data_IF_585577816136
#
_entry.id   IF_585577816136
#
_cell.length_a   1.000
_cell.length_b   1.000
_cell.length_c   1.000
_cell.angle_alpha   90.00
_cell.angle_beta   90.00
_cell.angle_gamma   90.00
#
_symmetry.space_group_name_H-M   'P 1'
#
loop_
_entity.id
_entity.type
_entity.pdbx_description
1 polymer ?
#
# COMPACT_ATOMS: atom_id res chain seq x y z
N UNK A 1 14.26 25.79 -22.25
CA UNK A 1 14.92 27.49 -22.05
C UNK A 1 16.36 27.17 -22.88
N UNK A 2 17.20 26.26 -21.96
CA UNK A 2 18.81 26.85 -22.86
C UNK A 2 18.63 25.76 -24.11
N UNK A 3 17.99 24.46 -24.40
CA UNK A 3 18.02 24.04 -25.58
C UNK A 3 17.01 24.82 -26.39
N UNK A 4 16.39 25.08 -26.28
CA UNK A 4 15.44 26.15 -27.52
C UNK A 4 16.46 26.80 -27.74
N UNK A 5 16.86 28.07 -26.79
CA UNK A 5 18.32 28.77 -27.57
C UNK A 5 19.61 28.25 -28.18
N UNK A 6 19.88 27.04 -27.94
CA UNK A 6 21.04 26.82 -29.20
C UNK A 6 20.13 26.27 -30.48
N UNK A 7 18.92 25.67 -30.01
CA UNK A 7 18.89 24.84 -31.23
C UNK A 7 17.39 25.01 -31.81
N UNK A 8 16.53 25.99 -31.97
CA UNK A 8 15.61 26.85 -32.07
C UNK A 8 14.06 25.48 -31.82
N UNK A 9 14.63 24.38 -31.22
CA UNK A 9 13.47 23.60 -30.73
C UNK A 9 12.75 23.30 -29.20
N UNK A 10 11.78 23.04 -28.98
CA UNK A 10 11.20 22.99 -27.69
C UNK A 10 10.61 21.75 -27.49
N UNK A 11 11.36 20.74 -26.66
CA UNK A 11 10.66 19.47 -26.34
C UNK A 11 10.41 19.34 -24.83
N UNK A 12 10.54 20.44 -23.87
CA UNK A 12 10.23 20.24 -22.55
C UNK A 12 9.03 19.69 -22.31
N UNK A 13 7.59 19.19 -23.32
CA UNK A 13 6.34 18.69 -22.47
C UNK A 13 6.86 17.22 -22.96
N UNK A 14 7.78 16.55 -23.61
CA UNK A 14 8.44 15.57 -23.13
C UNK A 14 8.69 15.38 -21.43
N UNK A 15 9.74 16.31 -21.10
CA UNK A 15 9.21 15.74 -19.58
C UNK A 15 8.49 15.76 -18.76
N UNK A 16 7.63 16.84 -18.90
CA UNK A 16 6.01 16.85 -18.32
C UNK A 16 5.29 15.35 -18.69
N UNK A 17 5.03 14.47 -19.60
CA UNK A 17 4.92 13.57 -20.34
C UNK A 17 5.42 12.55 -19.44
N UNK A 18 6.89 12.51 -19.46
CA UNK A 18 7.56 11.39 -19.15
C UNK A 18 7.79 11.30 -17.68
N UNK A 19 7.36 12.27 -16.79
CA UNK A 19 7.30 12.44 -15.19
C UNK A 19 6.14 11.74 -14.76
N UNK A 20 5.46 11.45 -15.09
CA UNK A 20 4.19 10.78 -15.07
C UNK A 20 4.24 9.02 -15.21
N UNK A 21 5.42 8.55 -15.86
CA UNK A 21 5.64 7.62 -16.59
C UNK A 21 6.26 6.55 -15.44
N UNK A 22 6.65 6.33 -14.54
CA UNK A 22 6.97 5.69 -13.61
C UNK A 22 5.44 5.07 -12.55
N UNK A 23 4.73 5.39 -12.27
CA UNK A 23 3.48 5.26 -11.67
C UNK A 23 2.78 4.63 -12.67
N UNK A 24 3.31 4.50 -14.17
CA UNK A 24 2.07 3.52 -14.54
C UNK A 24 1.73 2.61 -14.18
N UNK A 25 3.07 2.22 -13.51
CA UNK A 25 2.78 0.92 -12.71
C UNK A 25 1.71 -0.23 -12.23
N UNK A 26 1.04 1.71 -11.52
CA UNK A 26 -0.37 1.20 -10.50
C UNK A 26 -1.38 0.78 -11.48
N UNK A 27 -1.33 2.09 -12.80
CA UNK A 27 -2.26 1.43 -13.83
C UNK A 27 -2.61 0.53 -14.37
N UNK A 28 -1.52 0.07 -14.83
CA UNK A 28 -0.68 -1.38 -15.15
C UNK A 28 -0.93 -2.56 -14.72
N UNK A 29 -1.30 -2.75 -13.30
CA UNK A 29 -1.74 -3.20 -12.44
C UNK A 29 -3.00 -3.57 -12.48
N UNK A 30 -3.92 -2.31 -12.10
CA UNK A 30 -5.18 -2.38 -11.97
C UNK A 30 -5.87 -3.34 -13.11
N UNK A 31 -5.20 -2.36 -14.51
CA UNK A 31 -5.85 -3.10 -15.67
C UNK A 31 -5.72 -4.40 -16.59
N UNK A 32 -4.48 -5.32 -15.93
CA UNK A 32 -4.45 -6.20 -16.12
C UNK A 32 -4.88 -6.93 -14.91
N UNK A 33 -5.13 -6.94 -13.89
CA UNK A 33 -6.03 -8.11 -12.84
C UNK A 33 -7.40 -7.81 -13.39
N UNK A 34 -8.01 -6.70 -14.03
CA UNK A 34 -9.51 -6.71 -14.39
C UNK A 34 -9.58 -7.30 -15.29
N UNK A 35 -8.22 -8.10 -16.41
CA UNK A 35 -8.50 -9.07 -17.09
C UNK A 35 -7.39 -10.35 -16.77
N UNK A 36 -7.56 -10.24 -15.93
CA UNK A 36 -7.45 -11.75 -15.62
C UNK A 36 -5.63 -12.19 -15.97
N UNK A 37 -4.98 -11.17 -16.00
CA UNK A 37 -3.52 -11.14 -16.55
C UNK A 37 -2.57 -10.78 -15.53
N UNK A 38 -1.48 -11.97 -15.29
CA UNK A 38 -0.56 -10.99 -14.85
C UNK A 38 0.60 -10.71 -15.56
N UNK A 39 1.67 -9.72 -15.78
CA UNK A 39 2.45 -9.29 -16.27
C UNK A 39 3.71 -9.79 -14.86
N UNK A 40 4.66 -10.12 -15.49
CA UNK A 40 5.65 -10.66 -14.20
C UNK A 40 7.00 -10.31 -14.59
N UNK A 41 7.26 -9.60 -13.29
CA UNK A 41 8.86 -9.12 -13.29
C UNK A 41 9.75 -10.03 -12.62
N UNK A 42 10.91 -10.51 -12.82
CA UNK A 42 11.46 -11.51 -12.21
C UNK A 42 10.80 -12.47 -11.41
N UNK A 43 9.31 -13.39 -11.89
CA UNK A 43 8.47 -14.35 -11.55
C UNK A 43 7.66 -13.40 -10.37
N UNK A 44 7.26 -11.98 -10.26
CA UNK A 44 6.37 -11.35 -9.64
C UNK A 44 5.03 -10.67 -10.30
N UNK A 45 4.45 -10.76 -9.97
CA UNK A 45 3.05 -9.70 -10.48
C UNK A 45 4.14 -8.47 -10.28
N UNK A 46 3.80 -7.31 -11.31
CA UNK A 46 4.33 -5.51 -11.12
C UNK A 46 3.53 -5.46 -10.24
N UNK A 47 4.22 -5.01 -9.26
CA UNK A 47 4.02 -3.99 -7.82
C UNK A 47 4.38 -2.38 -8.15
N UNK A 48 3.41 -2.04 -7.45
CA UNK A 48 4.22 -0.46 -7.36
C UNK A 48 5.52 0.17 -6.99
N UNK A 49 6.23 0.72 -7.28
CA UNK A 49 7.97 0.43 -7.28
C UNK A 49 8.58 -0.06 -8.27
N UNK A 50 8.37 -1.43 -8.87
CA UNK A 50 8.50 -1.76 -9.98
C UNK A 50 9.50 -1.38 -10.91
N UNK A 51 8.84 0.11 -11.46
CA UNK A 51 9.04 0.96 -12.62
C UNK A 51 10.44 2.14 -12.44
N UNK A 52 10.17 2.04 -10.90
CA UNK A 52 10.97 3.08 -10.11
C UNK A 52 12.56 2.86 -10.03
N UNK A 53 13.39 2.59 -11.27
CA UNK A 53 14.82 2.28 -11.42
C UNK A 53 15.02 2.63 -13.03
N UNK A 54 16.80 2.48 -13.18
CA UNK A 54 17.51 2.70 -14.18
C UNK A 54 16.92 2.05 -14.95
N UNK A 55 16.80 0.60 -15.13
CA UNK A 55 16.71 -0.43 -16.27
C UNK A 55 15.11 0.46 -16.69
N UNK A 56 13.91 0.92 -15.90
CA UNK A 56 12.70 1.42 -16.63
C UNK A 56 12.88 2.66 -16.88
N UNK A 57 13.55 3.63 -16.40
CA UNK A 57 14.27 4.46 -16.96
C UNK A 57 15.08 4.51 -18.26
N UNK A 58 15.62 3.80 -18.87
CA UNK A 58 16.40 3.48 -19.95
C UNK A 58 15.39 3.01 -21.38
N UNK A 59 14.94 1.71 -20.44
CA UNK A 59 13.88 1.26 -21.78
C UNK A 59 12.76 2.26 -22.29
N UNK A 60 11.88 2.76 -21.06
CA UNK A 60 11.02 4.06 -21.19
C UNK A 60 11.41 5.05 -22.56
N UNK A 61 12.55 5.93 -21.73
CA UNK A 61 13.21 6.88 -22.58
C UNK A 61 14.08 6.14 -24.05
N UNK A 62 13.81 5.00 -24.67
CA UNK A 62 14.64 4.48 -25.21
C UNK A 62 13.19 4.16 -25.92
N UNK A 63 11.97 3.66 -25.68
CA UNK A 63 10.83 3.72 -27.07
C UNK A 63 9.94 5.03 -27.17
N UNK A 64 10.56 5.62 -25.92
CA UNK A 64 9.33 7.17 -26.22
C UNK A 64 10.47 7.84 -27.10
N UNK A 65 11.91 7.74 -27.84
CA UNK A 65 12.31 8.33 -28.90
C UNK A 65 12.16 7.49 -29.92
N UNK A 66 12.52 6.07 -30.09
CA UNK A 66 11.87 5.37 -31.00
C UNK A 66 10.64 6.36 -32.01
N UNK A 67 9.54 6.24 -30.69
CA UNK A 67 8.41 6.51 -30.96
C UNK A 67 8.04 8.06 -31.84
N UNK A 68 9.15 8.96 -30.77
CA UNK A 68 8.98 10.79 -31.21
C UNK A 68 10.06 10.80 -32.61
N UNK A 69 10.78 9.59 -32.93
CA UNK A 69 11.54 9.87 -34.16
C UNK A 69 11.45 9.44 -35.36
N UNK A 70 9.93 8.27 -35.38
CA UNK A 70 9.55 8.22 -36.26
C UNK A 70 8.48 9.84 -36.62
N UNK A 71 8.06 10.46 -36.24
CA UNK A 71 7.35 11.94 -36.03
C UNK A 71 8.45 13.16 -36.32
N UNK A 72 9.73 12.64 -36.88
CA UNK A 72 10.73 13.26 -36.78
C UNK A 72 11.55 14.11 -36.03
N UNK A 73 11.44 14.20 -34.65
CA UNK A 73 12.24 13.99 -33.36
C UNK A 73 13.47 13.77 -33.86
N UNK A 74 14.43 14.15 -33.10
CA UNK A 74 15.92 13.50 -32.99
C UNK A 74 15.89 12.74 -32.18
N UNK A 75 16.11 12.07 -32.07
CA UNK A 75 16.42 10.18 -31.04
C UNK A 75 17.14 10.66 -29.85
N UNK A 76 18.69 11.45 -30.02
CA UNK A 76 19.16 11.71 -28.30
C UNK A 76 18.30 12.63 -27.97
N UNK A 77 17.88 13.61 -28.88
CA UNK A 77 16.84 14.72 -27.92
C UNK A 77 15.69 14.29 -26.83
N UNK A 78 14.94 13.93 -27.80
CA UNK A 78 14.16 13.07 -26.90
C UNK A 78 14.16 12.60 -25.94
N UNK A 79 15.11 10.99 -25.90
CA UNK A 79 16.01 10.41 -25.18
C UNK A 79 16.22 10.99 -24.13
N UNK A 80 16.61 12.32 -24.00
CA UNK A 80 17.36 12.97 -22.85
C UNK A 80 16.13 13.49 -22.48
N UNK A 81 15.19 14.53 -23.42
CA UNK A 81 13.99 15.34 -22.69
C UNK A 81 13.36 13.88 -21.66
N UNK A 82 13.26 12.64 -22.29
CA UNK A 82 12.23 11.61 -21.49
C UNK A 82 13.13 11.41 -19.90
N UNK A 83 13.91 10.89 -20.16
CA UNK A 83 14.92 10.60 -19.02
C UNK A 83 14.88 11.48 -17.71
N UNK A 84 15.28 13.06 -18.64
CA UNK A 84 15.05 13.69 -17.77
C UNK A 84 13.54 14.03 -16.56
N UNK A 85 12.52 13.54 -17.51
CA UNK A 85 11.41 13.87 -16.62
C UNK A 85 11.28 12.61 -16.13
N UNK A 86 11.56 11.14 -16.76
CA UNK A 86 11.33 9.81 -15.31
C UNK A 86 12.57 10.17 -14.51
N UNK A 87 13.65 10.66 -14.45
CA UNK A 87 14.17 10.91 -13.30
C UNK A 87 14.18 11.96 -12.39
N UNK A 88 13.49 13.04 -12.38
CA UNK A 88 12.84 14.05 -11.75
C UNK A 88 11.94 13.22 -11.08
N UNK A 89 10.63 12.45 -11.35
CA UNK A 89 10.15 11.41 -10.57
C UNK A 89 10.76 10.66 -9.39
N UNK A 90 11.45 9.90 -9.97
CA UNK A 90 12.36 8.87 -9.28
C UNK A 90 13.47 9.63 -8.10
N UNK A 91 13.48 10.82 -8.50
CA UNK A 91 14.43 11.55 -7.42
C UNK A 91 13.79 12.16 -6.43
N UNK A 92 12.53 12.72 -6.53
CA UNK A 92 11.41 13.41 -5.89
C UNK A 92 10.78 11.92 -5.15
N UNK A 93 10.67 10.96 -5.83
CA UNK A 93 9.82 9.88 -4.55
C UNK A 93 11.41 8.99 -3.52
N UNK A 94 12.57 9.57 -3.62
CA UNK A 94 13.82 9.12 -3.34
C UNK A 94 13.74 10.11 -2.09
N UNK A 95 13.83 11.77 -2.22
CA UNK A 95 13.06 12.18 -1.63
C UNK A 95 12.61 12.17 -0.54
N UNK A 96 11.31 11.80 -0.84
CA UNK A 96 9.88 11.75 -0.01
C UNK A 96 9.87 10.37 0.88
N UNK A 97 10.10 9.59 0.29
CA UNK A 97 9.68 8.28 0.83
C UNK A 97 11.40 7.42 1.20
N UNK A 98 10.93 6.80 2.81
CA UNK A 98 11.48 5.83 3.06
C UNK A 98 11.24 4.72 3.78
N UNK A 99 11.64 3.24 3.95
CA UNK A 99 12.27 3.07 2.71
C UNK A 99 11.29 3.44 0.89
N UNK A 100 12.04 3.91 0.43
CA UNK A 100 11.90 4.43 -1.00
C UNK A 100 11.62 3.21 -1.89
N UNK A 101 12.63 3.13 -3.24
CA UNK A 101 12.48 2.24 -4.18
C UNK A 101 14.26 1.75 -4.87
N UNK A 102 14.03 0.70 -5.42
CA UNK A 102 15.30 -0.15 -5.92
C UNK A 102 16.12 1.00 -6.71
N UNK A 103 15.95 1.73 -6.54
CA UNK A 103 16.47 2.91 -8.12
C UNK A 103 17.42 2.15 -8.88
N UNK A 104 18.55 1.51 -8.10
CA UNK A 104 19.62 1.22 -9.07
C UNK A 104 19.26 0.24 -10.16
N UNK A 105 18.25 -0.52 -9.73
CA UNK A 105 18.26 -1.76 -10.32
C UNK A 105 18.71 -1.50 -11.76
N UNK A 106 19.59 -2.52 -12.77
CA UNK A 106 20.02 -3.82 -11.76
C UNK A 106 21.37 -4.11 -11.06
N UNK A 107 22.18 -2.86 -11.19
CA UNK A 107 23.41 -2.36 -10.71
C UNK A 107 23.24 -2.76 -8.81
N UNK A 108 21.69 -2.45 -8.64
CA UNK A 108 22.11 -2.80 -7.23
C UNK A 108 20.20 -3.15 -6.93
N UNK A 109 20.16 -4.18 -5.50
CA UNK A 109 18.80 -4.76 -5.27
C UNK A 109 18.75 -3.61 -4.01
N UNK A 110 19.50 -2.91 -3.07
CA UNK A 110 18.92 -2.41 -2.57
C UNK A 110 18.03 -0.68 -2.28
N UNK A 111 17.18 -1.14 -1.50
CA UNK A 111 16.22 -0.20 -1.58
C UNK A 111 16.58 1.27 -0.94
N UNK A 112 16.73 2.17 -1.57
CA UNK A 112 17.05 3.60 -1.47
C UNK A 112 15.91 4.92 -0.91
N UNK A 113 16.08 5.58 -0.15
CA UNK A 113 15.02 6.12 0.56
C UNK A 113 15.91 7.41 1.32
N UNK A 114 15.71 8.66 1.03
CA UNK A 114 16.15 9.43 1.96
C UNK A 114 15.30 9.82 3.17
N UNK A 115 13.89 10.22 2.97
CA UNK A 115 12.75 10.34 3.45
C UNK A 115 12.81 11.67 4.24
N UNK A 116 13.30 12.53 3.20
CA UNK A 116 13.62 14.10 4.16
C UNK A 116 12.24 14.42 4.97
N UNK A 117 11.25 14.30 3.88
CA UNK A 117 9.80 14.41 4.48
C UNK A 117 9.24 13.03 4.90
N UNK A 118 8.41 13.53 6.34
CA UNK A 118 7.69 12.38 7.21
C UNK A 118 6.12 12.74 6.29
N UNK A 119 6.32 11.91 4.90
CA UNK A 119 5.03 12.11 3.77
C UNK A 119 3.85 11.61 3.98
N UNK A 120 2.97 12.17 4.38
CA UNK A 120 1.36 11.49 4.87
C UNK A 120 0.36 12.34 4.01
N UNK A 121 -0.37 11.36 3.21
CA UNK A 121 -1.02 11.83 2.12
C UNK A 121 -1.97 12.76 3.09
N UNK A 122 -2.49 14.30 2.54
CA UNK A 122 -3.85 14.40 3.25
C UNK A 122 -4.77 15.49 2.19
N UNK A 123 -3.39 16.08 1.04
CA UNK A 123 -4.51 16.75 0.01
C UNK A 123 -5.41 15.95 -0.97
N UNK A 124 -6.74 15.32 -0.69
CA UNK A 124 -7.16 14.37 -1.48
C UNK A 124 -6.51 13.45 -1.64
N UNK A 125 -5.89 12.69 -0.67
CA UNK A 125 -5.24 11.41 -0.25
C UNK A 125 -4.01 11.65 -1.67
N UNK A 126 -3.67 12.59 -2.40
CA UNK A 126 -3.10 12.23 -3.84
C UNK A 126 -1.37 13.43 -3.06
N UNK A 127 -1.43 14.17 -2.39
CA UNK A 127 -0.38 14.79 -1.93
C UNK A 127 -0.23 15.00 -0.69
N UNK A 128 0.90 15.19 0.42
CA UNK A 128 1.38 15.64 1.42
C UNK A 128 0.97 17.15 1.48
N UNK A 129 0.56 17.95 2.23
CA UNK A 129 0.84 19.23 1.74
C UNK A 129 2.57 19.89 2.14
N UNK A 130 2.99 19.52 2.74
CA UNK A 130 4.52 20.11 2.70
C UNK A 130 5.00 20.21 1.11
N UNK A 131 5.04 18.43 0.72
CA UNK A 131 5.20 18.25 -0.14
C UNK A 131 4.71 19.35 -1.07
N UNK A 132 3.51 19.45 -1.36
CA UNK A 132 2.89 20.21 -2.38
C UNK A 132 3.94 21.79 -2.16
N UNK A 133 3.99 22.07 -1.00
CA UNK A 133 4.01 23.50 -1.08
C UNK A 133 5.56 23.81 -1.20
N UNK A 134 6.37 22.92 -1.04
CA UNK A 134 7.66 22.79 -1.82
C UNK A 134 7.73 22.82 -3.21
N UNK A 135 6.96 21.88 -3.55
CA UNK A 135 6.87 22.21 -4.87
C UNK A 135 6.05 23.64 -5.93
N UNK A 136 5.19 23.83 -5.08
CA UNK A 136 4.95 25.40 -5.55
C UNK A 136 5.81 26.40 -5.63
N UNK A 137 7.06 26.20 -4.17
CA UNK A 137 7.60 27.15 -3.89
C UNK A 137 8.84 26.90 -5.53
N UNK A 138 9.64 25.77 -5.47
CA UNK A 138 10.46 25.09 -6.92
C UNK A 138 9.58 25.63 -8.10
N UNK A 139 8.00 25.69 -7.96
CA UNK A 139 7.63 26.08 -9.72
C UNK A 139 7.71 27.94 -9.26
N UNK A 140 7.80 28.72 -8.63
CA UNK A 140 7.91 29.60 -8.82
C UNK A 140 9.37 30.37 -8.48
N UNK A 141 10.45 29.79 -8.42
CA UNK A 141 11.61 29.97 -8.31
C UNK A 141 11.94 29.70 -9.44
N UNK A 142 11.17 28.27 -10.65
CA UNK A 142 11.96 28.15 -11.50
C UNK A 142 11.42 29.32 -12.95
N UNK A 143 10.27 29.86 -12.39
CA UNK A 143 9.07 30.90 -13.11
C UNK A 143 10.13 31.89 -12.95
N UNK A 144 10.52 32.35 -11.95
CA UNK A 144 11.19 33.51 -11.42
C UNK A 144 12.81 33.36 -12.37
N UNK A 145 13.14 32.12 -12.69
CA UNK A 145 14.49 31.81 -12.73
C UNK A 145 14.40 32.01 -14.65
N UNK A 146 13.19 31.74 -15.08
CA UNK A 146 13.04 31.61 -16.67
C UNK A 146 12.56 33.35 -17.11
N UNK A 147 11.52 34.06 -16.16
CA UNK A 147 11.61 35.88 -15.86
C UNK A 147 13.07 36.36 -16.48
N UNK A 148 13.84 35.85 -15.68
CA UNK A 148 15.52 36.74 -15.09
C UNK A 148 16.17 36.36 -16.89
N UNK A 149 16.02 35.27 -17.42
CA UNK A 149 16.60 35.05 -18.37
C UNK A 149 16.42 35.07 -19.93
N UNK A 150 14.49 35.62 -19.35
CA UNK A 150 13.85 35.32 -21.01
C UNK A 150 13.04 36.55 -21.22
N UNK A 151 12.98 37.45 -20.08
CA UNK A 151 12.33 38.01 -20.05
C UNK A 151 10.68 38.40 -19.51
N UNK A 152 9.44 39.12 -19.81
CA UNK A 152 8.60 38.47 -19.34
C UNK A 152 7.14 38.18 -20.61
N UNK A 153 8.31 38.09 -21.83
CA UNK A 153 7.57 38.27 -23.17
C UNK A 153 6.61 36.42 -23.03
N UNK A 154 7.46 35.44 -22.65
CA UNK A 154 6.85 34.33 -22.54
C UNK A 154 5.70 34.37 -21.83
N UNK A 155 5.20 34.81 -20.77
CA UNK A 155 4.39 35.25 -19.65
C UNK A 155 3.07 35.42 -20.52
N UNK A 156 2.98 36.11 -21.09
CA UNK A 156 1.38 35.85 -22.44
C UNK A 156 1.51 35.40 -23.20
N UNK A 157 1.94 34.15 -23.74
CA UNK A 157 2.08 32.98 -24.24
C UNK A 157 1.76 31.69 -23.85
N UNK A 158 2.30 31.78 -22.63
CA UNK A 158 2.03 30.89 -22.00
C UNK A 158 0.95 30.60 -20.82
N UNK A 159 0.52 32.13 -20.59
CA UNK A 159 -0.84 32.23 -19.66
C UNK A 159 -1.91 31.38 -20.57
N UNK A 160 -1.99 31.17 -21.59
CA UNK A 160 -3.13 30.55 -22.10
C UNK A 160 -2.99 29.60 -22.01
N UNK A 161 -1.96 28.86 -22.54
CA UNK A 161 -1.87 27.39 -21.95
C UNK A 161 -2.26 26.64 -20.51
N UNK A 162 -1.75 27.64 -19.43
CA UNK A 162 -1.84 27.33 -18.40
C UNK A 162 -3.93 27.54 -18.05
N UNK A 163 -4.07 28.51 -18.62
CA UNK A 163 -5.89 28.56 -18.04
C UNK A 163 -6.22 27.71 -19.11
N UNK A 164 -6.04 27.21 -20.27
CA UNK A 164 -6.20 25.41 -21.01
C UNK A 164 -6.31 24.81 -19.92
N UNK A 165 -4.77 23.83 -19.65
CA UNK A 165 -4.76 23.53 -18.59
C UNK A 165 -5.56 23.16 -17.19
N UNK A 166 -5.42 24.23 -16.61
CA UNK A 166 -6.81 24.64 -15.88
C UNK A 166 -8.15 24.07 -15.94
N UNK A 167 -8.38 24.63 -17.14
CA UNK A 167 -9.87 24.55 -17.58
C UNK A 167 -9.97 22.94 -17.54
N UNK A 168 -9.05 22.17 -18.64
CA UNK A 168 -8.95 20.80 -18.24
C UNK A 168 -9.59 19.90 -17.07
N UNK A 169 -8.35 20.44 -15.84
CA UNK A 169 -8.33 19.93 -15.07
C UNK A 169 -9.41 19.75 -13.73
N UNK A 170 -9.84 21.12 -13.92
CA UNK A 170 -11.20 21.43 -13.34
C UNK A 170 -12.76 20.84 -14.15
N UNK A 171 -12.62 20.51 -15.53
CA UNK A 171 -13.80 19.66 -16.29
C UNK A 171 -13.00 18.38 -16.03
N UNK A 172 -12.22 17.71 -15.85
CA UNK A 172 -11.91 16.16 -15.40
C UNK A 172 -11.85 15.82 -14.11
N UNK A 173 -12.54 16.80 -13.34
CA UNK A 173 -12.67 16.59 -11.81
C UNK A 173 -14.20 15.90 -11.76
N UNK A 174 -15.40 15.91 -12.03
CA UNK A 174 -16.21 15.70 -12.24
C UNK A 174 -16.46 13.81 -12.93
N UNK A 175 -15.49 13.80 -13.66
CA UNK A 175 -15.07 12.42 -14.17
C UNK A 175 -14.17 11.66 -13.43
N UNK A 176 -13.59 12.37 -12.71
CA UNK A 176 -12.98 11.49 -11.81
C UNK A 176 -13.60 10.93 -10.43
N UNK A 177 -14.82 12.05 -10.31
CA UNK A 177 -15.89 11.85 -9.56
C UNK A 177 -16.71 10.97 -9.97
N UNK A 178 -16.82 10.52 -11.30
CA UNK A 178 -17.55 9.52 -11.99
C UNK A 178 -16.79 8.00 -12.26
N UNK A 179 -15.68 7.95 -12.00
CA UNK A 179 -15.48 6.93 -11.47
C UNK A 179 -15.50 6.10 -10.30
N UNK A 180 -16.67 6.06 -9.97
CA UNK A 180 -17.17 4.99 -9.41
C UNK A 180 -16.25 5.03 -8.17
N UNK A 181 -16.34 6.61 -7.25
CA UNK A 181 -15.40 6.77 -5.91
C UNK A 181 -15.91 6.36 -4.78
N UNK A 182 -17.67 5.59 -4.73
CA UNK A 182 -18.26 4.50 -3.48
C UNK A 182 -16.91 3.37 -3.79
N UNK A 183 -16.27 3.25 -4.43
CA UNK A 183 -15.13 2.06 -4.22
C UNK A 183 -13.90 2.22 -2.84
N UNK A 184 -13.78 4.03 -3.20
CA UNK A 184 -13.12 4.47 -1.90
C UNK A 184 -13.82 4.76 -0.75
N UNK A 185 -14.99 5.23 -0.61
CA UNK A 185 -15.93 5.39 0.33
C UNK A 185 -16.37 3.68 0.95
N UNK A 186 -16.45 2.97 0.26
CA UNK A 186 -16.83 1.78 1.03
C UNK A 186 -14.96 1.32 1.46
N UNK A 187 -14.20 1.62 0.95
CA UNK A 187 -12.53 1.47 1.14
C UNK A 187 -12.41 2.19 2.46
N UNK A 188 -12.82 3.47 2.81
CA UNK A 188 -12.62 4.51 3.68
C UNK A 188 -13.25 4.41 4.92
N UNK A 189 -14.40 3.58 4.55
CA UNK A 189 -15.62 3.58 5.82
C UNK A 189 -14.61 2.00 6.93
N UNK A 190 -13.43 1.90 6.68
CA UNK A 190 -13.01 1.23 7.69
C UNK A 190 -11.61 2.18 8.46
N UNK A 191 -11.92 3.30 9.10
CA UNK A 191 -10.84 4.33 9.93
C UNK A 191 -9.94 3.51 10.32
N UNK A 192 -8.93 3.76 10.20
CA UNK A 192 -7.64 3.37 11.39
C UNK A 192 -7.48 1.91 11.40
N UNK A 193 -6.56 1.20 10.17
CA UNK A 193 -6.36 0.45 9.95
C UNK A 193 -4.78 0.15 9.74
N UNK A 194 -3.56 -0.18 10.59
CA UNK A 194 -2.17 0.00 9.86
C UNK A 194 -1.55 -1.45 9.73
N UNK A 195 -1.51 -1.95 8.44
CA UNK A 195 -0.88 -3.27 8.17
C UNK A 195 0.54 -3.26 8.63
N UNK A 196 0.70 -4.11 9.12
CA UNK A 196 1.74 -5.31 9.28
C UNK A 196 1.87 -5.98 8.35
N UNK A 197 3.17 -6.19 7.68
CA UNK A 197 3.44 -7.07 6.27
C UNK A 197 2.41 -8.27 6.42
N UNK A 198 1.13 -8.87 5.90
CA UNK A 198 0.03 -9.74 5.81
C UNK A 198 -0.76 -9.39 7.44
N UNK A 199 -0.40 -8.53 8.66
CA UNK A 199 -1.39 -8.36 9.25
C UNK A 199 -1.98 -7.01 8.91
N UNK A 200 -3.77 -6.81 9.43
CA UNK A 200 -3.86 -5.42 9.80
C UNK A 200 -4.66 -5.53 11.10
N UNK A 201 -4.45 -4.04 11.51
CA UNK A 201 -5.06 -4.03 12.86
C UNK A 201 -5.60 -2.64 12.92
N UNK A 202 -6.66 -2.84 13.69
CA UNK A 202 -7.68 -1.15 14.11
C UNK A 202 -7.86 -0.67 15.43
N UNK A 203 -8.32 0.11 15.57
CA UNK A 203 -8.65 0.74 17.05
C UNK A 203 -8.66 -0.20 18.13
N UNK A 204 -7.87 0.07 18.94
CA UNK A 204 -7.30 -0.99 20.41
C UNK A 204 -6.48 -1.90 20.52
N UNK A 205 -6.01 -1.85 18.63
CA UNK A 205 -4.81 -2.63 18.59
C UNK A 205 -3.50 -2.27 17.93
N UNK A 206 -2.30 -3.23 18.65
CA UNK A 206 -1.33 -2.57 17.98
C UNK A 206 -0.26 -4.15 18.36
N UNK A 207 0.81 -3.71 17.36
CA UNK A 207 1.93 -4.79 17.64
C UNK A 207 2.59 -4.23 19.07
N UNK A 208 2.67 -5.23 19.39
CA UNK A 208 3.97 -4.86 20.50
C UNK A 208 5.19 -5.86 21.10
N UNK A 209 6.44 -5.19 20.93
CA UNK A 209 8.01 -5.41 21.05
C UNK A 209 8.58 -5.36 22.46
N UNK A 210 7.20 -5.90 23.09
CA UNK A 210 7.63 -5.92 24.72
C UNK A 210 7.09 -6.87 25.67
N UNK A 211 6.05 -7.55 25.03
CA UNK A 211 5.30 -8.54 25.76
C UNK A 211 5.34 -9.44 23.96
N UNK A 212 6.04 -10.52 24.29
CA UNK A 212 5.70 -11.60 23.00
C UNK A 212 6.10 -13.07 23.55
N UNK A 213 5.78 -13.98 23.03
CA UNK A 213 5.77 -15.21 23.26
C UNK A 213 6.53 -15.55 22.53
N UNK A 214 7.05 -15.87 21.26
CA UNK A 214 7.95 -16.21 20.25
C UNK A 214 8.77 -14.79 19.69
N UNK A 215 9.74 -15.22 18.95
CA UNK A 215 10.41 -14.21 18.21
C UNK A 215 10.77 -12.73 19.38
N UNK A 216 10.35 -11.35 18.90
CA UNK A 216 10.59 -10.45 19.03
C UNK A 216 8.86 -9.12 19.37
N UNK A 217 7.83 -10.00 19.06
CA UNK A 217 6.67 -9.36 18.92
C UNK A 217 5.71 -10.42 19.15
N UNK A 218 4.62 -9.45 19.28
CA UNK A 218 2.70 -10.36 19.34
C UNK A 218 2.18 -8.81 18.47
N UNK A 219 0.63 -9.85 19.03
CA UNK A 219 -0.26 -8.82 18.33
C UNK A 219 -1.20 -8.82 20.04
N UNK A 220 -1.36 -7.37 19.88
CA UNK A 220 -2.22 -6.72 21.57
C UNK A 220 -3.33 -6.22 20.90
N UNK A 221 -4.29 -6.29 21.70
CA UNK A 221 -5.67 -5.43 21.68
C UNK A 221 -5.41 -5.12 23.14
N UNK A 222 -5.84 -3.48 23.05
CA UNK A 222 -6.00 -3.10 24.76
C UNK A 222 -7.06 -2.36 24.68
N UNK A 223 -8.22 -2.47 25.51
CA UNK A 223 -9.55 -1.54 25.60
C UNK A 223 -9.45 -1.04 27.30
N UNK A 224 -9.30 0.33 27.66
CA UNK A 224 -8.79 0.80 28.47
C UNK A 224 -10.04 1.02 29.62
N UNK A 225 -9.77 0.88 30.97
CA UNK A 225 -10.95 1.08 31.78
C UNK A 225 -11.66 -0.35 32.03
N UNK A 226 -12.58 -0.29 32.83
CA UNK A 226 -13.68 -1.22 32.97
C UNK A 226 -14.94 -1.90 32.37
N UNK A 227 -15.08 -0.69 31.52
CA UNK A 227 -16.53 -0.38 30.47
C UNK A 227 -16.29 -2.04 29.50
N UNK A 228 -16.87 -2.51 29.59
CA UNK A 228 -17.44 -3.46 28.20
C UNK A 228 -17.16 -3.00 27.13
N UNK A 229 -16.36 -2.95 25.64
CA UNK A 229 -16.57 -2.20 24.57
C UNK A 229 -16.22 -3.82 23.48
N UNK A 230 -15.99 -3.02 22.47
CA UNK A 230 -15.68 -3.69 21.36
C UNK A 230 -14.80 -3.17 20.39
N UNK A 231 -13.36 -4.45 20.55
CA UNK A 231 -12.15 -3.42 20.05
C UNK A 231 -12.18 -3.62 18.38
N UNK A 232 -11.18 -2.92 17.93
CA UNK A 232 -11.07 -3.42 16.29
C UNK A 232 -10.54 -4.59 16.18
N UNK A 233 -10.42 -4.87 15.22
CA UNK A 233 -10.08 -6.41 14.90
C UNK A 233 -8.24 -6.32 14.20
N UNK A 234 -7.34 -7.32 14.97
CA UNK A 234 -6.25 -7.83 14.35
C UNK A 234 -6.39 -8.89 13.80
N UNK A 235 -6.25 -8.66 11.87
CA UNK A 235 -6.59 -9.33 10.93
C UNK A 235 -5.29 -10.17 10.02
N UNK A 236 -5.29 -11.21 9.98
CA UNK A 236 -4.65 -11.67 8.60
C UNK A 236 -4.78 -11.48 7.33
N UNK A 237 -3.72 -11.69 6.44
CA UNK A 237 -4.53 -11.51 4.96
C UNK A 237 -5.21 -13.26 5.07
N UNK A 238 -5.93 -12.71 3.43
CA UNK A 238 -6.57 -13.78 2.91
C UNK A 238 -5.77 -14.72 2.54
N UNK A 239 -6.02 -16.22 3.38
CA UNK A 239 -5.04 -17.32 2.75
C UNK A 239 -5.80 -18.70 1.53
N UNK A 240 -5.31 -18.83 0.65
CA UNK A 240 -6.27 -20.01 -0.03
C UNK A 240 -5.92 -20.97 0.99
N UNK A 241 -7.59 -22.19 1.04
CA UNK A 241 -7.86 -23.14 1.66
C UNK A 241 -8.75 -24.42 0.94
N UNK A 242 -8.52 -25.21 1.61
CA UNK A 242 -9.12 -26.52 0.60
C UNK A 242 -10.46 -26.98 1.05
N UNK A 243 -11.47 -27.41 0.27
CA UNK A 243 -12.37 -27.13 0.79
C UNK A 243 -12.57 -28.97 0.97
N UNK A 244 -13.37 -29.23 2.13
CA UNK A 244 -13.39 -30.38 2.60
C UNK A 244 -12.41 -31.20 3.17
N UNK A 245 -11.31 -30.18 4.08
CA UNK A 245 -9.86 -30.57 3.73
C UNK A 245 -9.35 -30.12 5.78
N UNK A 246 -9.13 -31.05 6.66
CA UNK A 246 -8.61 -30.47 7.89
C UNK A 246 -7.49 -30.00 8.39
N UNK A 247 -8.06 -29.17 9.07
CA UNK A 247 -6.56 -28.39 9.66
C UNK A 247 -6.32 -28.60 11.05
N UNK A 248 -5.42 -28.05 11.32
CA UNK A 248 -4.87 -27.91 12.88
C UNK A 248 -4.59 -26.15 12.70
N UNK A 249 -5.77 -25.73 13.88
CA UNK A 249 -5.73 -24.30 13.72
C UNK A 249 -5.02 -24.12 15.55
N UNK A 250 -4.02 -23.24 15.95
CA UNK A 250 -3.33 -22.91 17.28
C UNK A 250 -2.91 -21.13 17.19
N UNK A 251 -2.51 -21.05 18.29
CA UNK A 251 -2.44 -19.45 18.59
C UNK A 251 -1.85 -19.81 20.12
N UNK A 252 -0.88 -18.99 20.62
CA UNK A 252 -0.41 -18.40 21.71
C UNK A 252 -1.63 -17.43 22.51
N UNK A 253 -1.98 -17.14 23.96
CA UNK A 253 -2.43 -15.84 24.14
C UNK A 253 -2.42 -15.87 25.30
N UNK A 254 -1.75 -14.52 25.73
CA UNK A 254 -2.32 -14.12 26.97
C UNK A 254 -2.76 -13.16 27.41
N UNK A 255 -3.59 -12.60 28.61
CA UNK A 255 -4.05 -11.83 28.77
C UNK A 255 -4.07 -11.13 30.37
N UNK A 256 -4.27 -9.81 30.86
CA UNK A 256 -3.77 -8.94 31.63
C UNK A 256 -5.13 -8.08 32.33
N UNK A 257 -5.71 -8.18 33.18
CA UNK A 257 -7.43 -7.94 33.54
C UNK A 257 -8.36 -7.40 32.21
N UNK A 258 -8.32 -8.70 31.82
CA UNK A 258 -9.32 -9.13 30.21
C UNK A 258 -10.57 -9.67 31.55
N UNK A 259 -11.78 -8.50 31.39
CA UNK A 259 -12.92 -8.63 31.66
C UNK A 259 -14.11 -8.18 31.31
N UNK A 260 -15.35 -8.57 31.22
CA UNK A 260 -17.10 -7.82 30.85
C UNK A 260 -17.34 -9.09 30.60
N UNK A 261 -18.06 -9.07 29.48
CA UNK A 261 -19.21 -10.05 28.80
C UNK A 261 -18.62 -11.49 28.23
N UNK A 262 -18.47 -11.00 27.22
CA UNK A 262 -17.14 -12.04 26.82
C UNK A 262 -15.81 -12.45 26.59
N UNK A 263 -14.82 -13.18 26.33
CA UNK A 263 -13.86 -13.75 26.75
C UNK A 263 -13.40 -13.11 25.51
N UNK A 264 -11.56 -12.50 25.52
CA UNK A 264 -10.85 -12.75 24.22
C UNK A 264 -10.59 -13.81 23.51
N UNK A 265 -10.94 -13.76 22.29
CA UNK A 265 -10.48 -14.91 21.07
C UNK A 265 -9.69 -14.88 19.80
N UNK A 266 -8.85 -15.26 19.76
CA UNK A 266 -8.16 -15.62 18.20
C UNK A 266 -9.27 -16.45 17.57
N UNK A 267 -9.53 -16.10 15.96
CA UNK A 267 -10.54 -16.70 15.45
C UNK A 267 -10.11 -16.87 13.67
N UNK A 268 -10.78 -18.08 13.32
CA UNK A 268 -10.43 -18.71 11.96
C UNK A 268 -11.94 -18.78 11.33
N UNK A 269 -11.90 -17.75 10.14
CA UNK A 269 -12.89 -17.22 9.36
C UNK A 269 -12.81 -17.91 7.97
N UNK A 270 -13.94 -18.79 7.50
CA UNK A 270 -13.87 -19.59 6.36
C UNK A 270 -14.91 -18.74 5.31
N UNK A 271 -14.54 -18.77 3.81
CA UNK A 271 -15.31 -17.81 3.42
C UNK A 271 -15.13 -18.95 1.62
N UNK A 272 -15.90 -18.39 0.71
CA UNK A 272 -16.33 -18.73 -0.36
C UNK A 272 -15.53 -18.04 -1.30
N UNK A 273 -15.78 -19.08 -2.49
CA UNK A 273 -14.96 -18.48 -3.85
C UNK A 273 -15.30 -16.92 -4.38
N UNK A 274 -16.30 -16.41 -3.53
CA UNK A 274 -16.73 -15.24 -3.92
C UNK A 274 -16.23 -13.91 -2.56
N UNK A 275 -15.92 -14.44 -1.79
CA UNK A 275 -15.40 -13.58 -0.15
C UNK A 275 -16.29 -13.57 1.10
N UNK A 276 -17.09 -14.29 0.01
CA UNK A 276 -18.76 -14.24 1.26
C UNK A 276 -18.21 -15.23 2.04
N UNK A 277 -18.59 -15.20 3.75
CA UNK A 277 -18.66 -15.73 5.12
C UNK A 277 -19.29 -17.13 4.94
N UNK A 278 -18.86 -18.36 5.21
CA UNK A 278 -19.61 -19.13 5.98
C UNK A 278 -20.05 -19.58 6.95
N UNK A 279 -18.38 -19.56 7.81
CA UNK A 279 -18.47 -19.91 9.21
C UNK A 279 -17.20 -19.41 9.89
N UNK A 280 -17.11 -19.28 11.23
CA UNK A 280 -16.24 -19.31 12.24
C UNK A 280 -15.74 -19.89 12.92
N UNK A 281 -14.53 -20.78 13.60
CA UNK A 281 -14.04 -20.95 14.63
C UNK A 281 -13.29 -20.32 15.46
N UNK A 282 -13.77 -20.67 17.23
CA UNK A 282 -13.20 -19.32 17.92
C UNK A 282 -11.77 -20.49 18.93
N UNK A 283 -10.74 -20.18 19.31
CA UNK A 283 -9.66 -20.52 20.59
C UNK A 283 -10.12 -19.15 21.57
N UNK A 284 -10.89 -19.76 22.18
CA UNK A 284 -11.21 -18.56 23.29
C UNK A 284 -10.40 -18.52 24.65
N UNK A 285 -10.06 -17.55 25.22
CA UNK A 285 -9.13 -17.61 26.31
C UNK A 285 -9.63 -16.82 27.23
N UNK A 286 -9.05 -17.03 28.59
CA UNK A 286 -9.90 -17.01 29.88
C UNK A 286 -9.69 -15.23 30.17
N UNK A 287 -10.49 -14.88 31.42
CA UNK A 287 -11.14 -14.15 31.89
C UNK A 287 -9.90 -13.85 32.61
N UNK A 288 -9.29 -12.48 33.12
CA UNK A 288 -8.70 -12.21 34.39
C UNK A 288 -6.80 -12.24 33.63
N UNK A 289 -5.85 -12.11 34.74
CA UNK A 289 -4.78 -12.06 34.28
C UNK A 289 -4.24 -13.90 34.45
N UNK A 290 -3.69 -14.03 33.07
CA UNK A 290 -2.96 -15.44 32.92
C UNK A 290 -1.92 -15.30 32.04
N UNK A 291 -0.54 -16.16 32.42
CA UNK A 291 0.27 -16.10 31.33
C UNK A 291 -0.21 -16.72 30.06
N UNK A 292 1.12 -17.06 29.06
CA UNK A 292 1.36 -17.73 27.98
C UNK A 292 0.41 -18.78 27.63
N UNK A 293 -0.65 -19.41 27.43
CA UNK A 293 -1.05 -20.40 26.98
C UNK A 293 -1.97 -20.61 25.15
N UNK A 294 -0.96 -22.14 25.01
CA UNK A 294 -1.25 -22.70 23.84
C UNK A 294 -3.24 -22.88 23.57
N UNK A 295 -3.88 -22.43 22.65
CA UNK A 295 -4.67 -23.08 22.15
C UNK A 295 -4.62 -23.55 20.77
N UNK A 296 -5.26 -24.78 20.62
CA UNK A 296 -5.45 -25.78 19.31
C UNK A 296 -6.66 -26.23 19.21
N UNK A 297 -7.13 -26.13 17.56
CA UNK A 297 -8.45 -27.40 18.02
C UNK A 297 -8.23 -27.68 15.99
N UNK A 298 -9.14 -28.95 16.05
CA UNK A 298 -8.91 -29.69 14.50
C UNK A 298 -9.80 -29.16 13.82
N UNK A 299 -9.79 -28.58 12.55
CA UNK A 299 -11.20 -28.11 11.93
C UNK A 299 -11.68 -28.91 10.50
N UNK A 300 -12.42 -28.54 10.32
CA UNK A 300 -12.80 -29.29 8.60
C UNK A 300 -13.20 -28.39 8.28
N UNK A 301 -12.71 -27.77 7.15
CA UNK A 301 -13.54 -26.52 5.98
C UNK A 301 -14.67 -27.25 5.39
N UNK A 302 -15.50 -26.47 4.93
CA UNK A 302 -16.47 -26.89 4.50
C UNK A 302 -16.70 -27.01 2.92
N UNK A 303 -17.37 -27.50 2.50
CA UNK A 303 -17.53 -28.04 0.71
C UNK A 303 -17.43 -26.57 0.38
N UNK A 304 -17.75 -25.72 0.67
CA UNK A 304 -17.90 -24.34 -0.22
C UNK A 304 -16.66 -23.31 -0.13
N UNK A 305 -15.79 -23.92 1.03
CA UNK A 305 -14.62 -23.03 1.45
C UNK A 305 -13.46 -23.15 0.26
N UNK A 306 -13.12 -21.91 -0.23
CA UNK A 306 -12.07 -20.93 -0.74
C UNK A 306 -11.13 -20.59 -0.23
N UNK A 307 -11.28 -19.80 0.68
CA UNK A 307 -10.21 -18.55 1.45
C UNK A 307 -10.83 -19.10 3.30
N UNK A 308 -9.15 -19.00 3.54
CA UNK A 308 -9.97 -18.87 5.40
C UNK A 308 -9.18 -17.15 5.51
N UNK A 309 -8.82 -16.92 6.67
CA UNK A 309 -8.21 -15.43 7.82
C UNK A 309 -8.56 -15.94 8.51
N UNK A 310 -7.68 -15.48 9.70
CA UNK A 310 -7.09 -15.43 11.01
C UNK A 310 -7.79 -13.75 11.67
N UNK A 311 -8.53 -13.59 12.47
CA UNK A 311 -8.62 -12.48 13.20
C UNK A 311 -8.69 -12.84 14.82
N UNK A 312 -8.33 -11.77 15.57
CA UNK A 312 -8.47 -11.36 17.26
C UNK A 312 -9.04 -10.01 17.60
N UNK A 313 -9.85 -10.17 18.58
CA UNK A 313 -10.68 -9.18 18.92
C UNK A 313 -10.92 -9.18 20.40
N UNK A 314 -11.32 -8.73 21.22
CA UNK A 314 -12.08 -8.07 22.39
C UNK A 314 -13.77 -7.82 21.92
N UNK A 315 -14.75 -8.78 22.27
CA UNK A 315 -16.28 -8.42 21.89
C UNK A 315 -16.89 -8.13 23.00
N UNK A 316 -17.52 -6.93 23.52
CA UNK A 316 -17.59 -6.67 24.83
C UNK A 316 -17.30 -7.11 25.76
N UNK A 317 -15.78 -6.80 25.88
CA UNK A 317 -14.99 -7.09 27.09
C UNK A 317 -13.69 -5.63 27.54
N UNK A 318 -13.25 -6.03 28.33
CA UNK A 318 -12.19 -4.70 28.64
C UNK A 318 -10.93 -5.01 28.56
N UNK A 319 -9.54 -4.86 29.00
CA UNK A 319 -8.56 -5.43 29.04
C UNK A 319 -7.44 -5.37 28.41
N UNK A 320 -6.37 -6.02 28.15
CA UNK A 320 -5.32 -6.40 27.74
C UNK A 320 -5.27 -7.96 27.22
N UNK A 321 -5.53 -8.19 25.91
CA UNK A 321 -4.91 -9.65 25.13
C UNK A 321 -3.84 -9.64 24.41
N UNK A 322 -2.79 -10.57 24.43
CA UNK A 322 -1.80 -10.73 23.33
C UNK A 322 -2.25 -11.89 22.71
N UNK A 323 -1.90 -12.15 21.83
CA UNK A 323 -1.64 -13.24 20.87
C UNK A 323 -0.68 -13.41 20.08
N UNK A 324 0.23 -14.77 19.72
CA UNK A 324 1.55 -14.49 19.36
C UNK A 324 0.96 -15.96 18.59
N UNK A 325 2.45 -16.61 17.32
CA UNK A 325 2.60 -18.14 17.19
C UNK A 325 1.31 -18.52 16.77
N UNK A 326 0.88 -17.89 15.49
CA UNK A 326 -0.41 -18.42 15.07
C UNK A 326 -0.35 -19.55 13.80
N UNK A 327 -1.12 -20.62 14.09
CA UNK A 327 -0.64 -21.88 13.42
C UNK A 327 -1.83 -22.63 12.52
N UNK A 328 -1.89 -22.67 11.53
CA UNK A 328 -2.65 -23.02 10.68
C UNK A 328 -1.82 -24.02 9.50
N UNK A 329 -1.78 -25.30 9.68
CA UNK A 329 -1.67 -26.46 9.27
C UNK A 329 -2.84 -27.83 8.38
N UNK A 330 -2.15 -28.10 7.26
CA UNK A 330 -3.30 -28.86 6.84
C UNK A 330 -3.17 -30.64 7.20
N UNK A 331 -3.83 -30.86 7.32
CA UNK A 331 -3.40 -32.43 7.84
C UNK A 331 -2.26 -33.36 7.04
N UNK A 332 -1.44 -33.37 7.74
CA UNK A 332 -0.56 -34.29 7.10
C UNK A 332 0.57 -33.29 6.72
N UNK A 333 0.79 -31.60 6.68
CA UNK A 333 1.64 -31.49 6.56
C UNK A 333 2.40 -30.67 7.46
N UNK A 334 4.00 -30.25 7.85
CA UNK A 334 4.27 -29.16 8.89
C UNK A 334 4.72 -27.63 8.23
N UNK A 335 3.85 -27.59 6.85
CA UNK A 335 3.95 -25.93 6.92
C UNK A 335 3.02 -25.25 7.33
N UNK A 336 3.30 -24.33 7.75
CA UNK A 336 2.04 -23.30 8.48
C UNK A 336 1.92 -22.79 7.40
N UNK A 337 0.37 -22.41 6.89
CA UNK A 337 0.19 -21.30 5.96
C UNK A 337 -0.57 -19.87 6.34
N UNK A 338 -0.22 -19.78 7.45
CA UNK A 338 -0.07 -18.72 7.97
C UNK A 338 0.63 -17.47 8.00
N UNK A 339 0.98 -16.78 6.81
CA UNK A 339 2.06 -15.70 6.51
C UNK A 339 2.49 -14.49 7.90
N UNK A 340 3.29 -15.10 8.16
CA UNK A 340 4.06 -13.74 9.57
C UNK A 340 3.70 -14.58 10.64
N UNK A 341 3.53 -15.66 10.90
CA UNK A 341 2.91 -16.63 11.99
C UNK A 341 3.11 -15.75 13.59
N UNK A 342 4.38 -15.10 13.81
CA UNK A 342 4.99 -14.51 14.83
C UNK A 342 4.78 -12.96 14.92
N UNK A 343 4.04 -12.69 14.08
CA UNK A 343 3.72 -11.05 13.57
C UNK A 343 4.95 -10.71 13.79
N UNK A 344 6.33 -10.85 13.48
CA UNK A 344 7.62 -9.95 13.52
C UNK A 344 7.87 -9.56 12.44
N UNK A 345 7.12 -9.03 11.15
CA UNK A 345 7.35 -8.70 9.85
C UNK A 345 7.12 -7.12 9.97
N UNK A 346 7.48 -6.23 10.69
CA UNK A 346 7.53 -4.91 10.91
C UNK A 346 7.33 -3.94 10.13
N UNK A 347 7.04 -4.32 8.43
CA UNK A 347 7.15 -3.52 7.68
C UNK A 347 5.31 -2.46 8.01
N UNK A 348 5.35 -1.41 8.55
CA UNK A 348 4.42 -0.59 8.28
C UNK A 348 3.90 -0.32 7.08
N UNK A 349 3.35 -1.06 6.00
CA UNK A 349 3.06 -0.43 4.61
C UNK A 349 1.70 0.43 4.92
N UNK A 350 1.88 1.72 4.88
CA UNK A 350 0.30 2.35 5.02
C UNK A 350 -0.31 1.86 3.68
N UNK A 351 -1.46 1.35 3.42
CA UNK A 351 -2.33 1.09 2.40
C UNK A 351 -3.47 1.62 2.48
N UNK A 352 -4.09 1.87 1.54
CA UNK A 352 -5.14 3.24 1.12
C UNK A 352 -5.72 1.93 0.49
N UNK A 353 -5.88 0.87 0.72
CA UNK A 353 -6.55 -0.04 -0.26
C UNK A 353 -6.78 -1.89 0.86
N UNK A 354 -7.33 -2.16 1.44
CA UNK A 354 -7.85 -3.46 1.61
C UNK A 354 -9.12 -3.23 2.14
N UNK A 355 -10.02 -4.18 1.54
CA UNK A 355 -11.67 -4.31 2.17
C UNK A 355 -11.26 -4.90 4.11
N UNK A 356 -11.70 -4.03 5.04
CA UNK A 356 -12.10 -4.69 5.93
C UNK A 356 -13.00 -5.49 6.09
N UNK A 357 -13.23 -6.61 6.31
CA UNK A 357 -14.63 -7.48 6.75
C UNK A 357 -15.37 -6.90 7.38
N UNK A 358 -16.06 -6.45 7.33
CA UNK A 358 -16.71 -5.85 9.08
C UNK A 358 -18.10 -7.11 8.56
N UNK A 359 -17.58 -8.15 10.03
CA UNK A 359 -18.62 -9.01 10.53
C UNK A 359 -19.36 -8.43 11.35
N UNK A 360 -20.85 -8.18 10.25
CA UNK A 360 -22.21 -7.82 11.01
C UNK A 360 -22.27 -8.48 12.03
#
# INVERSE_FOLDING_TARGET
MIHFKLTGRDYSWIIIASAFAPDIDIITDTLLNKLDMSVLIDGSPIKHGDFHNITMLFLFASLVSLILQAKGYRFAEAFTFASIGFGAHMFEDGLVYNPGYPFLRPLSEHIFGIGIFDYKPDLYLIADTRVLIFGLIAVMLSAAIRIAYEGQGWINKEIKTIVIILAVLTLSIPVLGSLDISVVDEMTSSKGGVLLDNWQFGKYTSWDSTIFHGGNHSGRIMIPGNESKISGIFQSTVIPARPNTVYLFSSWGRTEGAYGTNTPAVRIVELDRNKKFIKQTNLIYGKGTNDWVRKKISIRSSAKTKWVYVYSNIWEGYGTFWFDDVGLYEKGTDANLIPDPGIENGRMIELTRFPLFTVK
#
